data_IF_626139553950
#
_entry.id   IF_626139553950
#
_cell.length_a   1.000
_cell.length_b   1.000
_cell.length_c   1.000
_cell.angle_alpha   90.00
_cell.angle_beta   90.00
_cell.angle_gamma   90.00
#
_symmetry.space_group_name_H-M   'P 1'
#
loop_
_entity.id
_entity.type
_entity.pdbx_description
1 polymer ?
#
# COMPACT_ATOMS: atom_id res chain seq x y z
N UNK A 1 -23.36 14.00 13.90
CA UNK A 1 -22.98 13.92 12.21
C UNK A 1 -21.47 14.05 12.02
N UNK A 2 -21.12 13.04 11.18
CA UNK A 2 -19.55 13.37 11.01
C UNK A 2 -19.16 14.08 10.31
N UNK A 3 -18.28 15.45 10.61
CA UNK A 3 -18.05 16.54 9.50
C UNK A 3 -17.15 16.28 8.71
N UNK A 4 -17.51 15.22 7.82
CA UNK A 4 -16.41 14.59 6.61
C UNK A 4 -17.43 14.75 5.37
N UNK A 5 -17.85 15.82 4.91
CA UNK A 5 -18.67 15.74 3.96
C UNK A 5 -19.19 14.82 3.08
N UNK A 6 -20.59 14.68 2.45
CA UNK A 6 -21.22 13.53 1.44
C UNK A 6 -20.62 13.83 0.50
N UNK A 7 -20.09 12.39 -0.41
CA UNK A 7 -20.22 12.69 -1.78
C UNK A 7 -21.55 12.34 -2.34
N UNK A 8 -22.02 13.21 -3.21
CA UNK A 8 -23.53 12.99 -3.81
C UNK A 8 -23.40 12.32 -5.26
N UNK A 9 -22.56 12.86 -5.89
CA UNK A 9 -22.15 11.64 -7.20
C UNK A 9 -22.14 10.40 -7.16
N UNK A 10 -22.90 9.47 -7.44
CA UNK A 10 -22.83 8.38 -7.58
C UNK A 10 -22.61 7.33 -8.47
N UNK A 11 -22.37 7.91 -10.21
CA UNK A 11 -21.68 7.20 -11.55
C UNK A 11 -20.80 8.34 -11.90
N UNK A 12 -19.83 7.55 -12.84
CA UNK A 12 -18.99 8.30 -13.34
C UNK A 12 -19.47 8.79 -14.71
N UNK A 13 -19.36 9.92 -15.09
CA UNK A 13 -19.50 10.97 -16.25
C UNK A 13 -18.18 10.98 -16.76
N UNK A 14 -18.20 10.94 -18.75
CA UNK A 14 -17.21 11.67 -19.11
C UNK A 14 -18.06 12.97 -19.87
N UNK A 15 -17.56 14.03 -20.01
CA UNK A 15 -18.17 15.75 -20.30
C UNK A 15 -17.67 15.97 -21.49
N UNK A 16 -17.91 16.03 -22.71
CA UNK A 16 -16.88 16.42 -23.76
C UNK A 16 -17.21 17.90 -23.58
N UNK A 17 -15.75 18.60 -23.75
CA UNK A 17 -15.75 20.72 -23.80
C UNK A 17 -16.18 21.40 -25.14
N UNK A 18 -16.49 22.27 -25.01
CA UNK A 18 -16.60 23.14 -26.21
C UNK A 18 -14.94 23.35 -26.35
N UNK A 19 -14.33 23.02 -27.70
CA UNK A 19 -12.79 23.32 -28.01
C UNK A 19 -12.24 21.95 -27.91
N UNK A 20 -12.66 21.20 -27.41
CA UNK A 20 -11.70 19.86 -27.62
C UNK A 20 -11.32 19.54 -25.72
N UNK A 21 -11.33 18.13 -25.37
CA UNK A 21 -10.90 18.02 -24.17
C UNK A 21 -12.16 17.10 -23.41
N UNK A 22 -11.92 16.32 -22.49
CA UNK A 22 -12.57 15.73 -21.84
C UNK A 22 -13.02 15.87 -20.31
N UNK A 23 -13.51 16.07 -19.70
CA UNK A 23 -13.39 15.99 -18.17
C UNK A 23 -14.33 14.59 -17.49
N UNK A 24 -13.67 13.86 -17.16
CA UNK A 24 -13.70 12.57 -16.35
C UNK A 24 -14.35 13.19 -14.47
N UNK A 25 -15.97 12.83 -14.88
CA UNK A 25 -16.49 13.54 -12.95
C UNK A 25 -16.15 11.61 -12.65
N UNK A 26 -16.22 11.19 -11.30
CA UNK A 26 -16.16 10.40 -10.81
C UNK A 26 -16.50 10.73 -8.86
N UNK A 27 -18.08 9.52 -8.76
CA UNK A 27 -17.77 9.48 -7.53
C UNK A 27 -16.72 9.90 -6.09
N UNK A 28 -16.78 10.90 -5.49
CA UNK A 28 -15.31 11.14 -4.29
C UNK A 28 -15.01 9.88 -3.64
N UNK A 29 -14.02 9.33 -4.05
CA UNK A 29 -13.07 8.21 -3.05
C UNK A 29 -13.12 8.21 -1.96
N UNK A 30 -13.19 7.62 -1.50
CA UNK A 30 -12.99 7.65 0.25
C UNK A 30 -11.69 6.88 0.83
N UNK A 31 -11.31 6.19 0.15
CA UNK A 31 -10.07 5.34 0.23
C UNK A 31 -9.36 4.88 -0.67
N UNK A 32 -7.66 5.36 -1.14
CA UNK A 32 -7.41 4.41 -2.06
C UNK A 32 -6.64 3.79 -1.63
N UNK A 33 -6.50 2.03 -1.69
CA UNK A 33 -5.67 0.93 -1.21
C UNK A 33 -4.35 1.45 -1.46
N UNK A 34 -3.87 1.09 -1.04
CA UNK A 34 -2.10 0.79 -2.04
C UNK A 34 -1.76 -0.53 -2.66
N UNK A 35 -1.64 -0.38 -3.71
CA UNK A 35 -1.51 -1.71 -4.89
C UNK A 35 0.04 -1.78 -5.10
N UNK A 36 0.76 -0.53 -4.68
CA UNK A 36 2.12 -0.61 -5.03
C UNK A 36 2.93 -1.59 -3.94
N UNK A 37 3.38 -2.41 -4.38
CA UNK A 37 4.76 -3.09 -3.80
C UNK A 37 5.58 -2.23 -2.84
N UNK A 38 6.41 -3.11 -2.41
CA UNK A 38 7.49 -2.25 -1.09
C UNK A 38 8.40 -1.59 -1.88
N UNK A 39 8.83 -2.40 -3.38
CA UNK A 39 9.91 -1.87 -4.27
C UNK A 39 9.67 -0.69 -5.05
N UNK A 40 7.49 -0.51 -4.94
CA UNK A 40 7.17 1.01 -6.04
C UNK A 40 6.98 2.08 -4.96
N UNK A 41 7.09 1.75 -3.89
CA UNK A 41 7.53 2.71 -2.58
C UNK A 41 8.57 3.29 -2.67
N UNK A 42 9.84 2.24 -2.44
CA UNK A 42 11.15 2.60 -2.36
C UNK A 42 11.97 3.21 -3.55
N UNK A 43 11.12 3.41 -4.66
CA UNK A 43 11.29 3.66 -6.04
C UNK A 43 10.79 5.31 -6.15
N UNK A 44 9.48 5.32 -5.30
CA UNK A 44 8.98 6.45 -5.29
C UNK A 44 9.51 7.92 -4.20
N UNK A 45 10.10 7.29 -3.57
CA UNK A 45 10.97 8.12 -2.07
C UNK A 45 13.06 7.68 -2.59
N UNK A 46 12.82 7.68 -3.91
CA UNK A 46 14.86 7.21 -3.59
C UNK A 46 15.65 8.70 -3.50
N UNK A 47 14.96 9.47 -2.84
CA UNK A 47 15.52 10.66 -2.14
C UNK A 47 16.05 9.90 -1.29
N UNK A 48 15.07 9.42 -0.42
CA UNK A 48 15.09 8.82 1.03
C UNK A 48 16.01 7.57 1.20
N UNK A 49 15.53 7.00 0.43
CA UNK A 49 16.83 5.58 0.30
C UNK A 49 17.90 5.61 -0.18
N UNK A 50 18.22 6.54 -0.97
CA UNK A 50 19.56 6.48 -1.55
C UNK A 50 20.62 7.45 -0.23
N UNK A 51 19.84 8.38 0.60
CA UNK A 51 20.00 8.75 2.11
C UNK A 51 20.56 7.84 2.97
N UNK A 52 19.37 6.62 3.43
CA UNK A 52 19.34 5.54 4.29
C UNK A 52 20.61 4.49 3.83
N UNK A 53 21.42 4.54 2.36
CA UNK A 53 22.15 3.99 2.72
C UNK A 53 23.59 4.55 3.16
N UNK A 54 23.07 5.46 3.25
CA UNK A 54 24.65 6.48 4.12
C UNK A 54 24.89 6.31 5.69
N UNK A 55 23.76 6.22 6.07
CA UNK A 55 23.76 5.92 7.33
C UNK A 55 24.61 4.71 7.90
N UNK A 56 24.87 4.91 9.01
CA UNK A 56 26.15 4.16 9.66
C UNK A 56 25.30 2.91 10.36
N UNK A 57 23.96 2.59 10.24
CA UNK A 57 23.21 1.41 10.60
C UNK A 57 22.75 0.67 9.76
N UNK A 58 22.63 -0.39 9.50
CA UNK A 58 21.84 -1.15 8.30
C UNK A 58 20.20 -0.73 8.75
N UNK A 59 19.82 -1.27 9.72
CA UNK A 59 18.55 -1.08 10.64
C UNK A 59 18.25 0.48 11.09
N UNK A 60 18.48 1.43 10.75
CA UNK A 60 18.62 2.63 10.80
C UNK A 60 17.65 3.32 10.62
N UNK A 61 16.14 3.40 11.89
CA UNK A 61 15.01 3.68 12.00
C UNK A 61 14.59 5.43 11.30
N UNK A 62 15.70 5.92 10.98
CA UNK A 62 15.75 7.43 10.76
C UNK A 62 14.75 7.98 11.88
N UNK A 63 15.18 7.69 13.05
CA UNK A 63 14.42 8.94 14.34
C UNK A 63 15.50 9.67 14.95
N UNK A 64 16.66 8.61 15.81
CA UNK A 64 17.71 9.71 16.96
C UNK A 64 19.00 8.66 16.68
N UNK A 65 19.29 7.94 15.56
CA UNK A 65 20.38 7.47 15.82
C UNK A 65 21.78 8.38 14.94
N UNK A 66 22.71 8.40 15.63
CA UNK A 66 23.78 8.70 15.55
C UNK A 66 24.26 8.22 14.02
N UNK A 67 24.80 9.43 13.51
CA UNK A 67 25.43 9.18 12.19
C UNK A 67 24.07 9.05 11.26
N UNK A 68 22.99 8.95 11.62
CA UNK A 68 21.52 8.95 10.59
C UNK A 68 22.00 9.91 9.21
N UNK A 69 22.55 10.01 8.01
CA UNK A 69 22.01 10.29 6.87
C UNK A 69 20.91 11.04 6.95
N UNK A 70 20.04 10.85 6.51
CA UNK A 70 18.66 11.21 6.57
C UNK A 70 18.22 12.40 7.71
N UNK A 71 18.55 12.28 8.60
CA UNK A 71 18.03 13.08 9.68
C UNK A 71 19.01 14.35 9.49
N UNK A 72 20.71 14.18 9.08
CA UNK A 72 21.59 14.87 8.28
C UNK A 72 21.22 16.11 7.47
N UNK A 73 20.36 14.87 6.62
CA UNK A 73 19.81 15.97 5.46
C UNK A 73 18.82 16.87 5.51
N UNK A 74 17.93 15.93 6.87
CA UNK A 74 16.77 17.27 7.09
C UNK A 74 17.23 18.17 8.20
N UNK A 75 18.56 18.11 8.80
CA UNK A 75 19.07 19.06 9.54
C UNK A 75 19.43 20.34 8.33
N UNK A 76 19.92 19.92 7.58
CA UNK A 76 20.38 20.83 6.19
C UNK A 76 19.88 21.09 5.58
N UNK A 77 18.83 20.94 5.50
CA UNK A 77 17.29 21.38 4.41
C UNK A 77 17.36 20.73 2.99
N UNK A 78 18.35 19.52 2.74
CA UNK A 78 18.40 18.62 1.79
C UNK A 78 17.43 17.67 1.82
N UNK A 79 16.71 17.50 2.99
CA UNK A 79 15.26 16.76 2.94
C UNK A 79 14.15 17.45 3.71
N UNK A 80 13.31 17.44 3.06
CA UNK A 80 11.85 17.91 3.66
C UNK A 80 11.35 16.77 5.08
N UNK A 81 11.18 17.05 6.14
CA UNK A 81 10.55 16.24 6.89
C UNK A 81 9.49 15.54 6.73
N UNK A 82 8.38 16.19 6.14
CA UNK A 82 7.21 15.68 5.75
C UNK A 82 7.49 14.68 4.52
N UNK A 83 8.50 14.62 3.94
CA UNK A 83 8.94 13.37 2.43
C UNK A 83 9.25 12.38 3.67
N UNK A 84 9.91 12.46 4.60
CA UNK A 84 10.36 11.52 5.55
C UNK A 84 8.84 10.42 5.88
N UNK A 85 8.20 11.73 6.49
CA UNK A 85 6.83 11.31 7.63
C UNK A 85 6.22 10.40 6.43
N UNK A 86 6.07 10.89 5.27
CA UNK A 86 5.10 10.44 4.38
C UNK A 86 5.86 8.92 3.85
N UNK A 87 6.88 8.92 3.82
CA UNK A 87 7.99 7.61 3.25
C UNK A 87 7.20 6.44 4.19
N UNK A 88 8.01 6.40 5.70
CA UNK A 88 7.60 6.09 6.71
C UNK A 88 5.74 5.39 6.88
N UNK A 89 5.05 6.34 6.96
CA UNK A 89 3.74 6.24 6.58
C UNK A 89 3.41 4.94 5.53
N UNK A 90 3.63 5.63 4.37
CA UNK A 90 3.71 4.73 3.30
C UNK A 90 3.89 2.86 3.60
N UNK A 91 4.86 2.92 4.01
CA UNK A 91 5.80 1.68 4.57
C UNK A 91 4.96 1.09 5.06
N UNK A 92 4.28 1.99 6.57
CA UNK A 92 3.49 1.09 7.13
C UNK A 92 2.23 0.44 6.66
N UNK A 93 1.38 1.46 5.67
CA UNK A 93 0.49 1.03 5.18
C UNK A 93 0.20 -0.17 4.08
N UNK A 94 1.47 -0.19 3.45
CA UNK A 94 2.41 -1.40 2.66
C UNK A 94 2.46 -2.47 3.07
N UNK A 95 3.01 -2.74 4.58
CA UNK A 95 3.21 -3.81 5.42
C UNK A 95 1.62 -4.67 5.86
N UNK A 96 0.77 -3.25 6.48
CA UNK A 96 -0.57 -3.93 6.93
C UNK A 96 -0.76 -4.43 5.54
N UNK A 97 -0.94 -3.93 4.14
CA UNK A 97 -1.64 -4.44 3.22
C UNK A 97 -1.20 -6.19 3.05
N UNK A 98 -0.44 -5.77 2.59
CA UNK A 98 0.44 -7.52 2.61
C UNK A 98 0.45 -8.42 4.05
N UNK A 99 0.12 -8.10 5.22
CA UNK A 99 -0.44 -8.67 5.67
C UNK A 99 -1.44 -9.94 6.01
N UNK A 100 -2.92 -8.09 5.32
CA UNK A 100 -4.22 -8.94 5.11
C UNK A 100 -4.12 -9.08 3.99
N UNK A 101 -3.73 -9.26 3.14
CA UNK A 101 -3.43 -10.15 1.98
C UNK A 101 -3.18 -11.49 1.87
N UNK A 102 -2.08 -11.47 2.45
CA UNK A 102 -1.36 -13.07 2.91
C UNK A 102 -2.19 -13.63 4.11
N UNK A 103 -2.87 -13.23 5.18
CA UNK A 103 -3.93 -14.09 5.84
C UNK A 103 -5.17 -13.91 4.87
N UNK A 104 -5.67 -13.59 4.15
CA UNK A 104 -6.89 -13.97 3.34
C UNK A 104 -6.43 -15.00 2.43
N UNK A 105 -5.20 -15.46 1.85
CA UNK A 105 -4.53 -15.90 1.03
C UNK A 105 -4.57 -17.79 1.84
N UNK A 106 -4.00 -17.85 2.96
CA UNK A 106 -4.21 -18.49 4.14
C UNK A 106 -5.43 -19.38 5.08
N UNK A 107 -6.21 -17.98 4.75
CA UNK A 107 -7.70 -18.69 4.71
C UNK A 107 -8.57 -19.44 3.55
N UNK A 108 -7.94 -19.20 2.15
CA UNK A 108 -8.59 -19.65 1.08
C UNK A 108 -8.08 -21.08 0.54
N UNK A 109 -6.83 -21.25 1.15
CA UNK A 109 -6.16 -22.22 0.74
C UNK A 109 -6.36 -22.96 1.64
N UNK A 110 -6.38 -23.21 3.35
CA UNK A 110 -7.26 -23.90 4.21
C UNK A 110 -8.91 -24.27 3.88
N UNK A 111 -9.07 -23.62 3.21
CA UNK A 111 -10.82 -24.14 3.01
C UNK A 111 -10.86 -24.68 1.32
N UNK A 112 -9.90 -24.20 0.74
CA UNK A 112 -9.80 -25.26 -0.36
C UNK A 112 -9.03 -27.08 -0.16
N UNK A 113 -8.26 -26.82 0.52
CA UNK A 113 -7.92 -27.82 1.61
C UNK A 113 -8.55 -28.81 2.09
N UNK A 114 -9.69 -28.40 2.59
CA UNK A 114 -10.80 -28.72 3.60
C UNK A 114 -11.80 -29.42 2.57
N UNK A 115 -12.42 -28.82 1.39
CA UNK A 115 -13.19 -29.16 0.44
C UNK A 115 -12.81 -29.93 -0.51
N UNK A 116 -11.17 -30.08 -0.85
CA UNK A 116 -10.89 -31.03 -1.61
C UNK A 116 -10.25 -32.67 -0.58
N UNK A 117 -10.82 -32.34 0.61
CA UNK A 117 -10.51 -33.17 1.70
C UNK A 117 -11.66 -33.92 1.55
N UNK A 118 -12.80 -33.32 1.70
CA UNK A 118 -14.46 -33.41 1.49
C UNK A 118 -14.62 -34.72 0.53
N UNK A 119 -14.32 -34.02 -0.81
CA UNK A 119 -14.12 -34.46 -1.84
C UNK A 119 -13.69 -36.11 -1.91
N UNK A 120 -12.26 -35.97 -1.41
CA UNK A 120 -11.50 -37.26 -1.33
C UNK A 120 -12.52 -38.48 -0.52
N UNK A 121 -12.93 -38.01 0.55
CA UNK A 121 -13.82 -38.86 1.10
C UNK A 121 -15.11 -39.21 1.05
N UNK A 122 -15.34 -39.12 -0.29
CA UNK A 122 -16.71 -38.98 -0.74
C UNK A 122 -16.66 -40.07 -2.30
N UNK A 123 -15.33 -40.11 -2.40
CA UNK A 123 -15.24 -40.95 -3.88
C UNK A 123 -15.11 -42.45 -3.36
N UNK A 124 -16.95 -43.14 -4.26
CA UNK A 124 -16.83 -44.76 -3.63
C UNK A 124 -15.76 -45.13 -4.13
N UNK A 125 -15.09 -45.97 -3.39
CA UNK A 125 -14.04 -47.04 -3.61
C UNK A 125 -14.70 -48.17 -4.58
N UNK A 126 -14.33 -48.21 -5.56
CA UNK A 126 -14.60 -49.11 -6.35
C UNK A 126 -14.87 -50.35 -5.68
N UNK A 127 -16.32 -51.04 -5.71
CA UNK A 127 -16.57 -52.34 -5.76
C UNK A 127 -16.09 -53.32 -6.91
N UNK A 128 -15.25 -54.59 -6.49
CA UNK A 128 -15.31 -55.13 -7.46
C UNK A 128 -16.20 -55.94 -7.85
#
# INVERSE_FOLDING_TARGET
EDSRGRHTTTHRELIQLPGGGLVMDTPGMREMQLWASAEDVARAFQDVETLAEKCNFSDCSHTSEPGCAVQEAISSGRLNPDRLFSYQKLMLEQRQFEKRQNSNLMRETKAERRRRAKLYKRRPTKME
#
